data_IF_298300357697
#
_entry.id   IF_298300357697
#
_cell.length_a   1.000
_cell.length_b   1.000
_cell.length_c   1.000
_cell.angle_alpha   90.00
_cell.angle_beta   90.00
_cell.angle_gamma   90.00
#
_symmetry.space_group_name_H-M   'P 1'
#
loop_
_entity.id
_entity.type
_entity.pdbx_description
1 polymer ?
#
# COMPACT_ATOMS: atom_id res chain seq x y z
N UNK A 1 -4.53 2.13 -17.41
CA UNK A 1 -4.55 0.62 -16.32
C UNK A 1 -3.35 -0.50 -16.85
N UNK A 2 -2.20 -0.34 -16.31
CA UNK A 2 -0.99 -1.29 -16.73
C UNK A 2 -1.49 -2.15 -16.54
N UNK A 3 -0.52 -2.84 -17.52
CA UNK A 3 -1.03 -4.23 -18.65
C UNK A 3 -0.53 -5.30 -16.76
N UNK A 4 0.06 -5.10 -15.53
CA UNK A 4 0.29 -5.76 -14.72
C UNK A 4 -0.51 -6.05 -13.78
N UNK A 5 -1.83 -5.32 -13.70
CA UNK A 5 -2.57 -5.69 -12.53
C UNK A 5 -3.90 -6.21 -13.54
N UNK A 6 -4.47 -7.52 -13.02
CA UNK A 6 -5.20 -8.34 -14.01
C UNK A 6 -6.94 -7.94 -13.52
N UNK A 7 -6.86 -7.46 -11.78
CA UNK A 7 -8.15 -7.04 -11.60
C UNK A 7 -7.79 -6.44 -9.87
N UNK A 8 -8.50 -5.55 -9.34
CA UNK A 8 -8.95 -4.99 -7.98
C UNK A 8 -9.74 -4.99 -7.29
N UNK A 9 -9.67 -4.89 -6.04
CA UNK A 9 -11.39 -5.17 -4.86
C UNK A 9 -10.22 -4.10 -3.95
N UNK A 10 -12.09 -2.93 -3.89
CA UNK A 10 -11.87 -2.23 -2.93
C UNK A 10 -11.82 -2.63 -1.11
N UNK A 11 -11.19 -3.00 -0.48
CA UNK A 11 -10.92 -2.86 1.02
C UNK A 11 -11.97 -2.03 1.43
N UNK A 12 -10.97 -0.49 1.80
CA UNK A 12 -11.24 0.55 2.78
C UNK A 12 -11.31 0.03 4.26
N UNK A 13 -10.05 0.01 4.54
CA UNK A 13 -10.15 -0.87 6.12
C UNK A 13 -9.07 -0.04 6.57
N UNK A 14 -9.45 0.95 7.86
CA UNK A 14 -7.77 1.42 8.77
C UNK A 14 -7.67 0.40 9.24
N UNK A 15 -6.16 0.48 9.44
CA UNK A 15 -5.01 0.15 9.69
C UNK A 15 -5.14 0.56 11.64
N UNK A 16 -4.85 -0.36 12.07
CA UNK A 16 -5.00 -0.30 13.99
C UNK A 16 -3.56 -0.65 13.92
N UNK A 17 -2.39 -0.70 13.27
CA UNK A 17 -1.48 -0.66 13.78
C UNK A 17 -0.41 -1.37 13.19
N UNK A 18 0.92 -1.23 12.94
CA UNK A 18 2.33 -2.37 12.42
C UNK A 18 2.45 -3.03 13.73
N UNK A 19 3.16 -3.96 13.32
CA UNK A 19 3.55 -4.75 14.47
C UNK A 19 4.67 -5.61 14.01
N UNK A 20 5.78 -6.42 15.14
CA UNK A 20 6.63 -6.80 14.60
C UNK A 20 6.85 -8.14 15.35
N UNK A 21 7.31 -9.08 15.34
CA UNK A 21 7.95 -10.61 16.23
C UNK A 21 8.93 -10.95 15.58
N UNK A 22 9.42 -11.98 16.20
CA UNK A 22 10.69 -12.68 16.12
C UNK A 22 10.22 -13.18 14.67
N UNK A 23 9.11 -14.12 14.00
CA UNK A 23 9.29 -14.34 12.53
C UNK A 23 8.97 -13.24 11.72
N UNK A 24 8.69 -12.21 11.88
CA UNK A 24 8.40 -10.67 10.98
C UNK A 24 7.76 -10.02 10.83
N UNK A 25 7.31 -8.91 10.34
CA UNK A 25 6.29 -7.90 10.52
C UNK A 25 5.12 -8.44 9.98
N UNK A 26 3.84 -7.65 10.63
CA UNK A 26 2.55 -7.40 9.85
C UNK A 26 1.60 -6.05 10.48
N UNK A 27 0.77 -6.29 9.75
CA UNK A 27 -0.17 -5.24 10.17
C UNK A 27 -1.42 -5.94 10.26
N UNK A 28 -2.13 -4.95 11.67
CA UNK A 28 -3.68 -5.41 11.82
C UNK A 28 -4.57 -3.84 11.86
N UNK A 29 -5.47 -4.64 11.17
CA UNK A 29 -6.63 -3.59 11.01
C UNK A 29 -7.75 -3.69 11.98
N UNK A 30 -8.68 -2.47 12.04
CA UNK A 30 -9.70 -2.28 12.73
C UNK A 30 -10.70 -3.78 13.06
N UNK A 31 -11.43 -3.80 11.79
CA UNK A 31 -12.16 -5.36 11.78
C UNK A 31 -11.35 -6.91 12.28
N UNK A 32 -9.80 -6.57 12.91
CA UNK A 32 -9.15 -7.91 13.10
C UNK A 32 -8.25 -8.19 12.05
N UNK A 33 -8.62 -7.78 10.66
CA UNK A 33 -7.80 -8.53 9.55
C UNK A 33 -6.49 -8.40 9.60
N UNK A 34 -5.14 -9.40 9.28
CA UNK A 34 -3.94 -9.42 9.71
C UNK A 34 -3.04 -9.56 8.61
N UNK A 35 -2.01 -8.81 7.88
CA UNK A 35 -1.53 -9.37 6.79
C UNK A 35 0.42 -8.98 6.73
N UNK A 36 1.26 -10.05 6.94
CA UNK A 36 2.05 -10.96 7.14
C UNK A 36 2.72 -10.26 5.85
N UNK A 37 3.42 -9.16 6.35
CA UNK A 37 4.40 -8.35 5.42
C UNK A 37 5.59 -9.39 5.23
N UNK A 38 5.58 -9.27 3.68
CA UNK A 38 6.73 -9.48 2.99
C UNK A 38 7.92 -8.46 2.71
N UNK A 39 7.49 -8.08 1.49
CA UNK A 39 7.64 -6.60 1.77
C UNK A 39 6.93 -5.12 1.57
N UNK A 40 7.98 -4.32 1.73
CA UNK A 40 7.31 -2.91 1.48
C UNK A 40 7.96 -1.98 0.91
N UNK A 41 6.87 -0.89 -0.20
CA UNK A 41 8.03 -0.17 -0.78
C UNK A 41 6.66 1.36 -0.56
N UNK A 42 7.56 2.31 0.12
CA UNK A 42 6.67 3.84 -0.34
C UNK A 42 6.86 4.27 -1.55
N UNK A 43 5.46 4.79 -1.85
CA UNK A 43 5.43 5.15 -3.20
C UNK A 43 4.36 6.66 -2.87
N UNK A 44 4.99 8.10 -3.17
CA UNK A 44 5.22 8.98 -2.69
C UNK A 44 5.47 9.82 -4.31
N UNK A 45 3.76 10.20 -4.34
CA UNK A 45 3.40 11.24 -5.59
C UNK A 45 4.26 12.56 -5.20
N UNK A 46 4.29 13.58 -6.12
CA UNK A 46 4.54 14.68 -6.46
C UNK A 46 3.50 15.37 -5.27
N UNK A 47 4.19 16.55 -4.26
CA UNK A 47 3.14 17.15 -3.26
C UNK A 47 3.17 18.11 -3.81
N UNK A 48 1.62 18.61 -4.01
CA UNK A 48 1.46 20.06 -4.47
C UNK A 48 0.87 20.90 -3.68
N UNK A 49 0.97 19.99 -2.24
CA UNK A 49 0.15 21.05 -0.96
C UNK A 49 0.46 20.44 -0.16
N UNK A 50 1.98 20.98 0.49
CA UNK A 50 2.60 20.49 1.86
C UNK A 50 1.92 20.25 3.04
N UNK A 51 0.65 20.83 3.05
CA UNK A 51 0.03 21.17 4.22
C UNK A 51 -1.57 20.05 4.06
N UNK A 52 -1.09 19.25 3.03
CA UNK A 52 -2.60 18.35 2.64
C UNK A 52 -2.10 17.70 1.46
N UNK A 53 -1.70 16.55 1.66
CA UNK A 53 -0.96 15.45 0.47
C UNK A 53 -1.30 14.03 1.22
N UNK A 54 -1.80 12.93 -0.02
CA UNK A 54 -1.41 11.91 0.25
C UNK A 54 -0.07 10.82 0.21
N UNK A 55 0.26 10.28 0.78
CA UNK A 55 1.35 9.09 0.79
C UNK A 55 0.78 7.72 0.44
N UNK A 56 1.20 7.04 -0.46
CA UNK A 56 0.96 5.44 -0.19
C UNK A 56 1.68 4.91 -0.12
N UNK A 57 1.57 3.41 0.30
CA UNK A 57 2.45 2.36 0.91
C UNK A 57 1.91 1.08 -0.21
N UNK A 58 2.84 0.43 -0.68
CA UNK A 58 2.59 -0.82 -1.62
C UNK A 58 3.22 -1.86 -0.36
N UNK A 59 2.12 -2.93 -0.05
CA UNK A 59 2.20 -3.76 0.49
C UNK A 59 2.58 -5.22 0.01
N UNK A 60 3.50 -6.15 -0.28
CA UNK A 60 3.33 -7.83 -0.24
C UNK A 60 3.36 -8.50 0.72
N UNK A 61 2.55 -9.21 0.64
CA UNK A 61 2.00 -9.88 2.42
C UNK A 61 1.85 -11.01 1.61
N UNK A 62 2.30 -12.38 2.66
CA UNK A 62 1.50 -13.62 2.41
C UNK A 62 0.07 -14.26 1.67
N UNK A 63 -0.54 -12.94 2.06
CA UNK A 63 -2.31 -12.69 1.87
C UNK A 63 -2.55 -12.20 -0.16
N UNK A 64 -1.45 -11.70 0.03
CA UNK A 64 -1.75 -10.71 -1.28
C UNK A 64 -0.91 -9.98 -1.43
N UNK A 65 -1.27 -8.78 -2.62
CA UNK A 65 -1.02 -7.50 -2.95
C UNK A 65 -2.15 -6.35 -2.44
N UNK A 66 -1.18 -5.18 -1.63
CA UNK A 66 -2.27 -4.10 -0.99
C UNK A 66 -1.60 -2.59 -1.29
N UNK A 67 -2.54 -1.70 -1.60
CA UNK A 67 -2.24 -0.40 -2.04
C UNK A 67 -2.72 -0.02 -0.52
N UNK A 68 -1.93 0.65 0.32
CA UNK A 68 -2.53 1.55 1.58
C UNK A 68 -2.46 2.99 1.12
N UNK A 69 -3.09 3.88 1.51
CA UNK A 69 -2.97 5.14 1.66
C UNK A 69 -3.11 5.80 3.13
N UNK A 70 -2.17 6.99 3.09
CA UNK A 70 -2.09 7.66 4.50
C UNK A 70 -1.92 9.50 3.75
N UNK A 71 -3.08 9.56 4.86
CA UNK A 71 -3.26 11.63 4.80
C UNK A 71 -2.30 12.12 5.33
N UNK A 72 -1.62 13.20 5.04
CA UNK A 72 -0.98 13.92 6.09
C UNK A 72 -1.52 15.61 5.67
N UNK A 73 -2.02 15.76 6.98
CA UNK A 73 -2.49 17.18 7.07
C UNK A 73 -2.34 18.28 8.20
N UNK A 74 -1.76 19.35 7.59
CA UNK A 74 -1.00 20.27 8.77
C UNK A 74 0.09 19.64 9.37
N UNK A 75 0.80 18.82 8.64
CA UNK A 75 1.95 17.97 8.89
C UNK A 75 1.72 16.83 10.16
N UNK A 76 0.54 16.95 10.12
CA UNK A 76 0.20 15.41 10.98
C UNK A 76 -0.69 13.98 9.91
N UNK A 77 -0.17 12.99 10.26
CA UNK A 77 -0.40 11.37 9.81
C UNK A 77 -1.56 10.91 10.39
N UNK A 78 -2.38 10.64 9.19
CA UNK A 78 -3.61 10.09 9.50
C UNK A 78 -3.35 8.68 9.68
N UNK A 79 -4.47 8.28 9.89
CA UNK A 79 -4.31 6.45 9.92
C UNK A 79 -4.02 6.14 8.55
N UNK A 80 -3.40 4.92 8.72
CA UNK A 80 -3.04 3.96 6.98
C UNK A 80 -4.58 2.93 6.83
N UNK A 81 -5.00 3.52 5.49
CA UNK A 81 -6.20 2.81 5.19
C UNK A 81 -5.65 1.87 4.18
N UNK A 82 -6.32 0.52 4.17
CA UNK A 82 -6.34 -0.37 3.11
C UNK A 82 -7.28 0.09 1.63
N UNK A 83 -6.69 1.18 1.00
CA UNK A 83 -7.56 1.24 -0.32
C UNK A 83 -8.10 -0.16 -1.39
N UNK A 84 -6.94 -0.78 -1.12
CA UNK A 84 -7.49 -2.22 -2.56
C UNK A 84 -6.23 -3.08 -2.05
N UNK A 85 -6.28 -4.08 -2.68
CA UNK A 85 -6.19 -5.08 -2.93
C UNK A 85 -5.73 -5.31 -4.32
N UNK A 86 -4.91 -5.56 -5.14
CA UNK A 86 -4.17 -5.83 -6.16
C UNK A 86 -3.82 -7.83 -6.51
N UNK A 87 -4.77 -7.83 -7.62
CA UNK A 87 -4.66 -8.88 -8.43
C UNK A 87 -3.50 -9.16 -9.78
N UNK A 88 -2.70 -9.46 -9.51
CA UNK A 88 -1.30 -9.13 -10.93
C UNK A 88 -1.81 -10.26 -11.98
N UNK A 89 -1.39 -10.11 -12.98
CA UNK A 89 -1.31 -11.10 -14.06
C UNK A 89 -0.31 -12.17 -14.00
N UNK A 90 0.86 -11.22 -13.44
CA UNK A 90 1.90 -12.10 -12.77
C UNK A 90 2.17 -11.65 -11.66
N UNK A 91 2.24 -13.24 -10.80
CA UNK A 91 2.48 -12.34 -9.33
C UNK A 91 4.53 -12.12 -9.72
N UNK A 92 4.78 -12.95 -10.17
CA UNK A 92 6.33 -13.22 -10.12
C UNK A 92 6.83 -11.68 -10.41
N UNK A 93 7.72 -11.18 -9.72
CA UNK A 93 8.21 -9.58 -9.87
C UNK A 93 6.99 -8.74 -9.57
N UNK A 94 5.77 -8.73 -8.97
CA UNK A 94 4.60 -7.48 -9.17
C UNK A 94 5.24 -6.58 -8.07
N UNK A 95 6.02 -6.55 -7.57
CA UNK A 95 6.51 -5.96 -6.58
C UNK A 95 7.15 -4.40 -6.93
N UNK A 96 8.30 -5.25 -8.34
CA UNK A 96 9.11 -4.54 -8.75
C UNK A 96 8.33 -3.32 -9.59
N UNK A 97 7.31 -4.19 -10.49
CA UNK A 97 6.83 -3.96 -12.17
C UNK A 97 5.61 -2.59 -11.59
N UNK A 98 5.71 -3.12 -10.27
CA UNK A 98 3.89 -1.98 -9.91
C UNK A 98 4.92 -0.61 -9.80
N UNK A 99 6.05 -0.69 -8.69
CA UNK A 99 7.15 0.54 -8.29
C UNK A 99 7.33 1.03 -10.01
N UNK A 100 7.44 0.78 -10.72
CA UNK A 100 8.10 1.18 -12.05
C UNK A 100 7.33 1.63 -12.82
N UNK A 101 6.32 1.35 -12.91
CA UNK A 101 4.68 1.88 -13.58
C UNK A 101 4.26 2.85 -12.61
N UNK A 102 4.03 2.74 -11.08
CA UNK A 102 4.35 4.22 -10.08
C UNK A 102 4.52 5.33 -10.82
N UNK A 103 6.34 5.17 -10.97
CA UNK A 103 6.98 6.27 -11.41
C UNK A 103 7.20 6.80 -12.51
N UNK A 104 6.64 5.99 -13.96
CA UNK A 104 6.33 6.31 -15.11
C UNK A 104 5.59 7.38 -14.61
N UNK A 105 4.10 7.41 -14.14
CA UNK A 105 3.23 7.63 -14.35
C UNK A 105 3.14 9.48 -13.42
N UNK A 106 4.80 9.89 -12.60
CA UNK A 106 4.61 11.17 -12.58
C UNK A 106 6.09 11.75 -13.66
N UNK A 107 6.62 11.03 -14.71
CA UNK A 107 7.01 11.97 -15.67
C UNK A 107 5.81 13.00 -17.19
#
# INVERSE_FOLDING_TARGET
MSGIVKSEREIKEEVKGFYGNKKGYYLVTDSGYCLNIIHLVSLQPKIENENDYLTFLFVEAKEGFFLLTQRIKDFKAGRWVIEKEMIPCNPQNFSQEYQREFEKTRE
#
